data_IF_490465269010
#
_entry.id   IF_490465269010
#
_cell.length_a   1.000
_cell.length_b   1.000
_cell.length_c   1.000
_cell.angle_alpha   90.00
_cell.angle_beta   90.00
_cell.angle_gamma   90.00
#
_symmetry.space_group_name_H-M   'P 1'
#
loop_
_entity.id
_entity.type
_entity.pdbx_description
1 polymer ?
#
# COMPACT_ATOMS: atom_id res chain seq x y z
N UNK A 1 -16.90 11.97 2.94
CA UNK A 1 -15.28 11.99 2.16
C UNK A 1 -14.97 11.19 0.88
N UNK A 2 -14.36 11.88 0.12
CA UNK A 2 -14.10 11.26 -0.81
C UNK A 2 -12.47 10.35 -0.74
N UNK A 3 -12.08 9.12 -0.78
CA UNK A 3 -11.14 8.78 -0.69
C UNK A 3 -10.23 7.69 -2.08
N UNK A 4 -9.75 7.87 -2.51
CA UNK A 4 -8.89 7.54 -3.86
C UNK A 4 -7.82 6.57 -3.44
N UNK A 5 -8.52 5.12 -3.84
CA UNK A 5 -7.37 3.80 -3.90
C UNK A 5 -7.29 3.72 -4.82
N UNK A 6 -5.51 4.16 -4.81
CA UNK A 6 -4.99 3.45 -6.85
C UNK A 6 -4.23 2.51 -6.62
N UNK A 7 -4.53 1.59 -7.39
CA UNK A 7 -4.07 0.18 -7.99
C UNK A 7 -2.59 1.05 -8.71
N UNK A 8 -1.39 1.06 -8.26
CA UNK A 8 -0.35 1.41 -9.05
C UNK A 8 0.02 0.40 -10.62
N UNK A 9 -0.13 -0.75 -10.67
CA UNK A 9 -0.45 -1.56 -11.73
C UNK A 9 -1.58 -1.35 -12.56
N UNK A 10 -1.39 -2.42 -13.44
CA UNK A 10 -2.43 -2.77 -14.57
C UNK A 10 -3.55 -3.59 -14.42
N UNK A 11 -3.87 -4.73 -13.35
CA UNK A 11 -4.65 -5.60 -12.93
C UNK A 11 -5.89 -5.34 -12.20
N UNK A 12 -7.27 -5.03 -13.13
CA UNK A 12 -8.33 -4.33 -12.86
C UNK A 12 -8.90 -5.66 -11.63
N UNK A 13 -8.68 -6.94 -11.53
CA UNK A 13 -9.44 -7.69 -10.78
C UNK A 13 -8.51 -7.34 -9.47
N UNK A 14 -7.45 -7.27 -9.12
CA UNK A 14 -6.65 -6.84 -7.96
C UNK A 14 -7.57 -5.49 -7.43
N UNK A 15 -7.77 -4.62 -8.40
CA UNK A 15 -7.97 -3.17 -7.82
C UNK A 15 -9.48 -3.61 -7.22
N UNK A 16 -10.31 -4.36 -8.01
CA UNK A 16 -12.13 -4.69 -7.51
C UNK A 16 -11.05 -5.84 -5.77
N UNK A 17 -10.70 -6.18 -5.97
CA UNK A 17 -10.38 -7.13 -4.98
C UNK A 17 -10.11 -5.23 -3.73
N UNK A 18 -9.54 -4.77 -3.51
CA UNK A 18 -8.65 -4.38 -3.00
C UNK A 18 -10.01 -2.95 -2.22
N UNK A 19 -10.77 -2.43 -3.55
CA UNK A 19 -11.95 -1.95 -3.14
C UNK A 19 -13.03 -2.37 -2.72
N UNK A 20 -13.43 -3.62 -3.20
CA UNK A 20 -13.94 -4.38 -1.87
C UNK A 20 -13.88 -4.51 -0.11
N UNK A 21 -12.31 -4.50 0.08
CA UNK A 21 -12.23 -4.84 1.42
C UNK A 21 -11.87 -3.47 1.87
N UNK A 22 -11.64 -2.05 1.17
CA UNK A 22 -11.86 -0.93 1.54
C UNK A 22 -13.17 -0.47 2.30
N UNK A 23 -14.14 -0.82 1.01
CA UNK A 23 -15.34 -0.36 1.53
C UNK A 23 -16.20 -1.10 2.66
N UNK A 24 -15.90 -2.42 3.00
CA UNK A 24 -16.09 -3.24 4.35
C UNK A 24 -15.77 -2.60 5.67
N UNK A 25 -14.71 -1.46 5.51
CA UNK A 25 -14.27 -0.69 6.75
C UNK A 25 -14.26 0.58 6.88
N UNK A 26 -14.84 1.41 5.88
CA UNK A 26 -15.17 3.08 5.74
C UNK A 26 -16.16 3.02 6.29
N UNK A 27 -15.90 4.60 6.84
CA UNK A 27 -17.18 5.46 8.08
C UNK A 27 -18.10 5.41 7.13
N UNK A 28 -19.55 5.68 7.39
CA UNK A 28 -20.68 6.42 7.38
C UNK A 28 -20.29 7.66 5.96
N UNK A 29 -20.82 7.59 5.41
CA UNK A 29 -20.29 8.61 4.24
C UNK A 29 -18.77 8.95 3.30
N UNK A 30 -18.23 7.82 3.91
CA UNK A 30 -16.87 7.98 3.26
C UNK A 30 -16.82 7.17 1.28
N UNK A 31 -16.46 7.26 0.85
CA UNK A 31 -16.97 6.92 -0.67
C UNK A 31 -15.48 6.69 -1.09
N UNK A 32 -14.98 5.43 -1.56
CA UNK A 32 -13.76 4.96 -2.20
C UNK A 32 -13.96 4.79 -4.03
N UNK A 33 -13.45 5.91 -4.38
CA UNK A 33 -12.93 5.79 -5.88
C UNK A 33 -12.08 4.43 -6.11
N UNK A 34 -12.22 3.61 -6.33
CA UNK A 34 -10.99 2.53 -6.78
C UNK A 34 -10.70 3.10 -8.38
N UNK A 35 -9.11 3.39 -8.54
CA UNK A 35 -8.56 3.65 -9.86
C UNK A 35 -7.43 2.82 -10.00
N UNK A 36 -7.21 2.12 -11.23
CA UNK A 36 -5.57 1.96 -11.59
C UNK A 36 -5.25 2.23 -12.61
N UNK A 37 -3.66 1.76 -12.61
CA UNK A 37 -3.31 2.71 -13.63
C UNK A 37 -3.16 2.10 -15.26
N UNK A 38 -3.14 2.83 -15.95
CA UNK A 38 -3.56 2.64 -17.31
C UNK A 38 -2.42 2.27 -18.34
N UNK A 39 -1.46 2.37 -17.54
CA UNK A 39 0.18 2.22 -18.38
C UNK A 39 1.38 1.80 -17.11
N UNK A 40 2.21 0.62 -17.17
CA UNK A 40 2.31 0.02 -16.20
C UNK A 40 2.78 -1.33 -16.42
N UNK A 41 3.43 -1.80 -15.03
CA UNK A 41 3.22 -3.28 -15.23
C UNK A 41 1.87 -4.07 -14.89
N UNK A 42 2.20 -4.97 -15.00
CA UNK A 42 0.60 -6.24 -14.71
C UNK A 42 0.64 -6.51 -12.98
N UNK A 43 1.99 -6.41 -12.45
CA UNK A 43 2.21 -6.54 -10.90
C UNK A 43 3.13 -5.42 -10.97
N UNK A 44 3.49 -5.50 -9.63
CA UNK A 44 4.71 -4.82 -9.05
C UNK A 44 5.57 -5.82 -8.39
N UNK A 45 6.80 -6.44 -8.91
CA UNK A 45 7.74 -7.69 -8.20
C UNK A 45 8.89 -7.32 -7.98
N UNK A 46 9.50 -6.24 -8.74
CA UNK A 46 10.91 -5.87 -8.83
C UNK A 46 11.01 -4.32 -8.93
N UNK A 47 12.09 -3.78 -8.92
CA UNK A 47 12.44 -2.35 -9.10
C UNK A 47 12.33 -1.57 -9.99
N UNK A 48 12.25 -2.36 -11.47
CA UNK A 48 11.88 -1.97 -13.21
C UNK A 48 10.66 -2.21 -12.73
N UNK A 49 10.12 -3.02 -12.37
CA UNK A 49 8.25 -2.63 -12.27
C UNK A 49 7.53 -1.32 -11.28
N UNK A 50 8.94 -1.23 -10.22
CA UNK A 50 8.53 -0.07 -9.89
C UNK A 50 8.30 1.24 -10.33
N UNK A 51 9.57 1.30 -10.96
CA UNK A 51 9.95 2.49 -11.66
C UNK A 51 9.18 2.68 -12.89
N UNK A 52 8.73 1.61 -13.43
CA UNK A 52 7.58 1.46 -14.38
C UNK A 52 6.18 1.84 -14.13
N UNK A 53 5.73 1.68 -12.76
CA UNK A 53 4.60 2.25 -12.37
C UNK A 53 4.37 3.49 -12.10
N UNK A 54 5.34 4.32 -11.97
CA UNK A 54 5.06 5.96 -11.56
C UNK A 54 4.63 6.86 -12.20
N UNK A 55 4.83 6.75 -13.62
CA UNK A 55 4.22 7.50 -14.47
C UNK A 55 2.51 7.70 -14.62
N UNK A 56 2.33 6.35 -14.31
CA UNK A 56 0.99 6.21 -14.24
C UNK A 56 -0.03 6.31 -13.06
N UNK A 57 0.77 5.99 -12.00
CA UNK A 57 0.76 6.48 -10.16
C UNK A 57 0.42 7.82 -10.14
N UNK A 58 1.34 8.87 -10.96
CA UNK A 58 1.03 10.11 -10.51
C UNK A 58 0.79 10.74 -11.77
N UNK A 59 -0.07 10.14 -12.74
CA UNK A 59 -1.11 10.50 -13.26
C UNK A 59 -2.34 10.53 -12.97
N UNK A 60 -2.74 9.34 -12.15
CA UNK A 60 -3.81 8.93 -11.04
C UNK A 60 -3.45 10.14 -10.13
N UNK A 61 -2.91 10.20 -9.31
CA UNK A 61 -2.52 11.59 -8.05
C UNK A 61 -2.90 12.97 -8.80
N UNK A 62 -2.47 13.28 -10.14
CA UNK A 62 -2.97 14.38 -10.94
C UNK A 62 -4.74 14.84 -11.16
N UNK A 63 -5.45 13.46 -11.69
CA UNK A 63 -6.58 13.43 -11.73
C UNK A 63 -7.33 13.56 -10.42
N UNK A 64 -7.17 12.66 -9.44
CA UNK A 64 -7.76 12.76 -8.36
C UNK A 64 -7.46 14.22 -7.33
N UNK A 65 -6.55 15.06 -7.45
CA UNK A 65 -6.01 16.43 -7.24
C UNK A 65 -7.04 17.05 -7.98
N UNK A 66 -7.38 16.95 -9.32
CA UNK A 66 -8.18 18.21 -10.35
C UNK A 66 -10.17 17.51 -9.69
N UNK A 67 -10.32 16.58 -8.94
CA UNK A 67 -11.52 16.06 -9.29
C UNK A 67 -11.75 16.68 -7.41
N UNK A 68 -11.06 16.69 -6.65
CA UNK A 68 -11.04 17.43 -4.95
C UNK A 68 -11.34 16.14 -4.54
N UNK A 69 -10.70 14.65 -4.89
CA UNK A 69 -10.21 14.19 -3.29
C UNK A 69 -9.89 14.14 -2.52
N UNK A 70 -11.00 13.87 -1.04
CA UNK A 70 -10.08 14.34 0.51
C UNK A 70 -8.61 13.60 0.49
N UNK A 71 -8.24 12.21 0.02
CA UNK A 71 -7.26 11.48 0.42
C UNK A 71 -7.11 10.68 -0.94
N UNK A 72 -5.09 10.72 -0.99
CA UNK A 72 -5.14 9.31 -1.97
C UNK A 72 -4.57 8.04 -0.98
N UNK A 73 -4.87 7.07 -1.46
CA UNK A 73 -3.93 5.74 -1.13
C UNK A 73 -3.36 4.82 -2.12
N UNK A 74 -1.73 4.92 -1.89
CA UNK A 74 -1.00 4.00 -2.64
C UNK A 74 -1.32 2.89 -2.61
N UNK A 75 -1.96 1.59 -3.34
CA UNK A 75 -2.39 0.18 -2.70
C UNK A 75 -1.49 -0.82 -3.27
N UNK A 76 0.04 -0.36 -3.06
CA UNK A 76 0.84 -1.62 -3.19
C UNK A 76 2.06 -1.59 -2.38
N UNK A 77 2.19 -2.75 -1.60
CA UNK A 77 3.08 -2.85 -0.23
C UNK A 77 4.91 -1.99 -0.38
N UNK A 78 5.11 -1.57 -1.93
CA UNK A 78 6.31 -1.08 -2.08
C UNK A 78 6.19 0.17 -2.07
N UNK A 79 5.09 0.85 -1.35
CA UNK A 79 4.39 2.34 -1.44
C UNK A 79 5.46 2.93 -2.79
N UNK A 80 5.31 2.70 -3.83
CA UNK A 80 6.35 3.25 -5.28
C UNK A 80 5.27 4.46 -5.24
N UNK A 81 6.51 5.78 -5.48
CA UNK A 81 6.02 6.75 -5.62
C UNK A 81 5.75 7.75 -4.36
N UNK A 82 5.18 6.93 -2.89
CA UNK A 82 4.88 8.20 -2.47
C UNK A 82 5.54 9.44 -1.95
N UNK A 83 6.91 9.56 -1.94
CA UNK A 83 7.19 11.00 -2.01
C UNK A 83 6.99 11.73 -2.72
N UNK A 84 6.92 11.35 -4.62
CA UNK A 84 6.37 12.08 -5.59
C UNK A 84 4.86 12.40 -5.31
N UNK A 85 4.32 11.21 -4.94
CA UNK A 85 2.64 11.51 -4.93
C UNK A 85 2.65 12.73 -3.52
N UNK A 86 3.51 12.47 -2.89
CA UNK A 86 3.43 13.80 -1.79
C UNK A 86 3.78 15.15 -2.40
N UNK A 87 4.77 15.24 -2.91
CA UNK A 87 5.47 16.53 -3.54
C UNK A 87 4.28 17.15 -4.49
N UNK A 88 3.35 16.34 -5.33
CA UNK A 88 2.10 16.75 -6.13
C UNK A 88 0.94 17.06 -5.56
N UNK A 89 0.43 15.87 -4.70
CA UNK A 89 -0.93 16.34 -4.11
C UNK A 89 -1.14 17.28 -2.68
N UNK A 90 -2.11 18.22 -2.47
CA UNK A 90 -2.24 18.40 -1.39
C UNK A 90 -3.09 17.63 0.18
N UNK A 91 -3.85 17.00 -0.89
CA UNK A 91 -4.55 16.27 -0.11
C UNK A 91 -3.48 15.26 0.48
N UNK A 92 -3.73 14.36 1.83
CA UNK A 92 -2.98 13.43 1.86
C UNK A 92 -2.62 12.61 1.05
N UNK A 93 -1.31 11.65 1.14
CA UNK A 93 -1.00 10.29 0.55
C UNK A 93 -0.78 9.72 1.70
N UNK A 94 -1.26 8.41 1.44
CA UNK A 94 -0.83 7.09 2.28
C UNK A 94 -0.61 5.84 1.59
N UNK A 95 0.30 5.17 1.83
CA UNK A 95 1.28 4.35 1.39
C UNK A 95 0.67 3.11 2.25
N UNK A 96 -0.04 1.74 1.51
CA UNK A 96 0.04 0.83 2.69
C UNK A 96 0.69 -0.04 3.46
N UNK A 97 1.85 0.35 2.95
CA UNK A 97 3.50 -0.42 3.67
C UNK A 97 3.44 0.26 4.87
N UNK A 98 3.58 1.70 5.02
CA UNK A 98 3.60 2.29 5.83
C UNK A 98 2.21 2.57 6.59
N UNK A 99 1.08 2.69 6.24
CA UNK A 99 0.26 2.71 7.08
C UNK A 99 -0.24 1.09 8.16
N UNK A 100 -0.14 0.11 7.74
CA UNK A 100 0.23 -1.33 7.97
C UNK A 100 1.19 -1.03 8.95
N UNK A 101 3.01 -0.64 8.99
CA UNK A 101 3.69 -1.34 9.83
C UNK A 101 3.27 -0.03 11.17
N UNK A 102 2.38 1.16 10.96
CA UNK A 102 2.68 1.61 11.76
C UNK A 102 0.92 1.35 12.81
N UNK A 103 -0.11 0.65 12.02
CA UNK A 103 -1.10 0.31 13.04
C UNK A 103 -0.44 -1.30 13.95
N UNK A 104 0.26 -1.66 13.24
CA UNK A 104 0.98 -2.95 13.60
C UNK A 104 1.74 -2.79 15.15
N UNK A 105 2.94 -1.48 14.93
CA UNK A 105 3.06 -1.07 16.22
C UNK A 105 2.44 -0.10 17.26
N UNK A 106 0.83 0.01 17.12
CA UNK A 106 0.36 0.30 18.21
C UNK A 106 -0.80 -1.28 19.03
N UNK A 107 -0.66 -2.15 18.30
CA UNK A 107 -1.03 -3.25 18.63
C UNK A 107 -0.63 -4.54 19.41
N UNK A 108 0.90 -4.45 19.02
CA UNK A 108 1.77 -5.10 19.45
C UNK A 108 3.54 -4.14 19.91
N UNK A 109 4.09 -4.80 20.52
CA UNK A 109 5.23 -4.40 20.81
C UNK A 109 6.42 -4.57 19.05
N UNK A 110 5.94 -6.09 18.87
CA UNK A 110 7.13 -6.48 17.59
C UNK A 110 6.08 -7.11 16.71
N UNK A 111 6.35 -6.46 15.57
CA UNK A 111 5.60 -8.19 14.40
C UNK A 111 6.53 -8.19 13.62
N UNK A 112 5.89 -9.02 12.43
CA UNK A 112 7.10 -9.72 11.33
C UNK A 112 5.72 -9.61 9.92
N UNK A 113 6.71 -8.96 9.02
CA UNK A 113 6.10 -8.91 7.58
C UNK A 113 5.92 -9.78 6.51
N UNK A 114 5.16 -10.55 6.76
CA UNK A 114 4.65 -11.56 5.24
C UNK A 114 3.94 -11.53 4.05
N UNK A 115 4.84 -11.71 3.13
CA UNK A 115 5.35 -10.90 1.84
C UNK A 115 5.32 -11.95 0.82
N UNK A 116 5.27 -11.62 -0.30
CA UNK A 116 4.91 -13.07 -1.94
C UNK A 116 6.22 -13.39 -1.85
N UNK A 117 6.77 -12.95 -2.86
CA UNK A 117 8.32 -13.49 -3.61
C UNK A 117 10.05 -13.16 -1.97
N UNK A 118 10.30 -13.66 -2.43
CA UNK A 118 12.04 -13.62 -1.68
C UNK A 118 12.36 -12.28 -2.42
N UNK A 119 12.42 -12.14 -3.94
CA UNK A 119 12.75 -10.63 -4.39
C UNK A 119 12.03 -9.34 -3.31
N UNK A 120 10.98 -9.61 -3.04
CA UNK A 120 10.05 -8.23 -2.43
C UNK A 120 10.63 -8.15 -1.35
N UNK A 121 11.52 -8.97 -0.77
CA UNK A 121 11.94 -9.13 0.98
C UNK A 121 13.02 -7.82 1.13
N UNK A 122 14.02 -7.23 0.23
CA UNK A 122 14.20 -5.93 0.26
C UNK A 122 13.97 -4.84 0.41
N UNK A 123 12.81 -4.39 -0.58
CA UNK A 123 11.90 -3.60 -0.37
C UNK A 123 11.11 -2.99 0.47
N UNK A 124 10.60 -4.72 1.23
CA UNK A 124 10.34 -4.45 2.48
C UNK A 124 10.99 -3.43 3.71
N UNK A 125 12.16 -4.64 3.65
CA UNK A 125 13.13 -4.35 4.61
C UNK A 125 13.96 -2.16 4.21
N UNK A 126 13.51 -2.33 3.31
CA UNK A 126 14.17 -0.57 2.67
C UNK A 126 13.14 -0.05 3.68
N UNK A 127 11.63 -0.04 3.07
CA UNK A 127 10.50 0.41 3.98
C UNK A 127 10.49 0.59 5.25
N UNK A 128 10.86 -0.66 5.91
CA UNK A 128 11.06 -0.37 7.47
C UNK A 128 12.05 0.16 8.13
N UNK A 129 13.00 0.96 6.97
CA UNK A 129 14.35 1.45 7.45
C UNK A 129 13.74 3.26 7.37
N UNK A 130 12.71 3.24 6.06
CA UNK A 130 12.44 4.58 5.52
C UNK A 130 11.16 5.15 6.84
N UNK A 131 10.49 4.23 7.35
CA UNK A 131 9.74 4.21 8.50
C UNK A 131 9.67 4.44 9.42
N UNK A 132 11.69 4.01 10.07
CA UNK A 132 12.07 4.32 11.54
C UNK A 132 10.84 2.69 11.97
N UNK A 133 10.70 1.43 12.01
CA UNK A 133 10.09 0.57 11.65
C UNK A 133 11.25 -0.68 12.55
N UNK A 134 12.23 -0.21 12.06
CA UNK A 134 13.51 -1.38 11.90
C UNK A 134 13.43 -2.49 13.55
N UNK A 135 13.37 -1.38 14.24
CA UNK A 135 13.80 -2.03 15.84
C UNK A 135 12.32 -2.71 16.39
N UNK A 136 11.20 -2.94 15.32
CA UNK A 136 9.86 -3.42 15.68
C UNK A 136 9.28 -4.55 14.82
N UNK A 137 10.18 -4.22 13.75
CA UNK A 137 10.05 -5.55 12.74
C UNK A 137 11.04 -6.44 13.15
N UNK A 138 10.77 -7.81 13.39
CA UNK A 138 11.60 -8.66 13.65
C UNK A 138 12.29 -9.41 12.36
N UNK A 139 11.40 -10.04 11.26
CA UNK A 139 11.69 -10.88 10.34
C UNK A 139 10.27 -10.11 9.40
N UNK A 140 10.99 -10.03 8.20
CA UNK A 140 10.38 -10.09 6.54
C UNK A 140 10.63 -11.52 6.30
N UNK A 141 9.24 -11.98 5.62
CA UNK A 141 9.63 -13.75 5.23
C UNK A 141 8.58 -13.55 4.30
N UNK A 142 8.81 -14.83 3.19
CA UNK A 142 8.41 -14.76 1.93
C UNK A 142 7.32 -15.96 1.69
N UNK A 143 6.39 -16.13 1.21
CA UNK A 143 5.64 -17.20 0.81
C UNK A 143 5.99 -18.04 -0.11
N UNK A 144 6.51 -17.62 -1.27
CA UNK A 144 6.90 -17.79 -2.01
C UNK A 144 5.51 -17.93 -3.47
N UNK A 145 4.80 -17.14 -2.68
CA UNK A 145 3.63 -17.20 -4.21
C UNK A 145 3.29 -15.93 -4.70
N UNK A 146 3.70 -16.07 -6.21
CA UNK A 146 3.52 -14.69 -7.08
C UNK A 146 2.27 -14.12 -7.09
N UNK A 147 2.25 -12.44 -7.04
CA UNK A 147 1.38 -11.85 -7.08
C UNK A 147 -0.23 -11.95 -7.67
N UNK A 148 0.49 -12.57 -9.11
CA UNK A 148 -0.47 -12.42 -10.24
C UNK A 148 -1.46 -14.40 -9.43
N UNK A 149 -0.82 -14.75 -8.49
CA UNK A 149 -1.34 -16.29 -8.14
C UNK A 149 -2.50 -16.08 -7.20
N UNK A 150 -2.18 -14.43 -6.60
CA UNK A 150 -2.91 -13.90 -5.62
C UNK A 150 -4.75 -14.11 -6.47
N UNK A 151 -4.41 -13.20 -8.25
CA UNK A 151 -5.84 -13.06 -8.30
C UNK A 151 -6.35 -14.51 -9.02
N UNK A 152 -5.53 -15.05 -9.42
CA UNK A 152 -6.39 -16.52 -9.88
C UNK A 152 -7.18 -17.20 -8.83
N UNK A 153 -8.49 -16.90 -8.63
CA UNK A 153 -9.36 -17.50 -7.32
C UNK A 153 -7.66 -18.13 -6.47
N UNK A 154 -7.49 -17.20 -5.84
CA UNK A 154 -6.33 -17.78 -4.50
C UNK A 154 -7.21 -19.28 -3.83
N UNK A 155 -6.51 -20.60 -4.65
CA UNK A 155 -7.30 -21.54 -4.08
C UNK A 155 -6.93 -21.75 -2.67
N UNK A 156 -7.19 -22.64 -2.23
CA UNK A 156 -7.05 -23.29 -0.90
C UNK A 156 -5.53 -23.47 -0.84
N UNK A 157 -4.66 -23.67 -1.45
CA UNK A 157 -3.62 -23.96 -1.48
C UNK A 157 -2.53 -22.66 -1.43
N UNK A 158 -2.92 -21.14 -1.98
CA UNK A 158 -2.81 -20.38 -1.86
C UNK A 158 -2.44 -19.79 -0.42
N UNK A 159 -3.59 -19.54 0.33
CA UNK A 159 -4.01 -19.63 1.37
C UNK A 159 -3.48 -19.80 2.36
N UNK A 160 -3.34 -21.65 2.26
CA UNK A 160 -2.48 -22.70 3.48
C UNK A 160 -0.97 -22.33 3.45
N UNK A 161 -0.74 -21.45 2.13
CA UNK A 161 0.95 -21.01 1.93
C UNK A 161 1.16 -20.22 2.82
N UNK A 162 0.33 -19.05 2.61
CA UNK A 162 0.46 -18.10 3.41
C UNK A 162 0.38 -18.29 5.33
N UNK A 163 -0.65 -19.08 5.24
CA UNK A 163 -1.25 -19.23 7.18
C UNK A 163 0.07 -19.86 7.64
N UNK A 164 0.32 -20.48 6.52
CA UNK A 164 1.70 -21.54 7.32
C UNK A 164 2.90 -20.75 7.58
N UNK A 165 2.80 -19.66 6.68
CA UNK A 165 4.36 -18.82 7.00
C UNK A 165 4.21 -17.70 8.05
N UNK A 166 2.97 -17.06 8.17
CA UNK A 166 2.51 -16.45 9.39
C UNK A 166 2.53 -17.72 10.37
N UNK A 167 1.89 -19.14 10.75
CA UNK A 167 2.05 -19.99 12.07
C UNK A 167 3.74 -19.69 12.47
N UNK A 168 4.65 -19.39 11.22
CA UNK A 168 6.46 -19.68 11.29
C UNK A 168 7.04 -18.52 12.21
N UNK A 169 5.83 -17.03 11.53
CA UNK A 169 6.34 -16.12 12.34
C UNK A 169 5.99 -16.34 13.54
N UNK A 170 5.02 -16.49 14.32
CA UNK A 170 4.61 -16.43 15.07
C UNK A 170 5.60 -17.24 16.29
N UNK A 171 5.73 -19.25 16.03
CA UNK A 171 6.97 -19.50 16.35
C UNK A 171 7.98 -19.50 16.42
N UNK A 172 8.90 -18.69 15.11
CA UNK A 172 9.92 -18.34 15.35
C UNK A 172 10.57 -17.16 15.85
N UNK A 173 9.85 -16.44 15.05
CA UNK A 173 9.82 -14.71 15.45
C UNK A 173 9.51 -14.21 17.32
N UNK A 174 8.51 -14.94 17.97
CA UNK A 174 8.27 -14.59 18.84
C UNK A 174 7.18 -12.72 18.82
N UNK A 175 6.39 -12.56 17.90
CA UNK A 175 6.19 -11.19 17.69
C UNK A 175 4.50 -11.70 17.97
N UNK A 176 3.70 -10.41 17.89
CA UNK A 176 2.30 -10.27 18.57
C UNK A 176 1.24 -9.87 17.57
N UNK A 177 1.96 -9.67 16.74
CA UNK A 177 1.27 -8.94 15.26
C UNK A 177 1.94 -9.54 14.00
N UNK A 178 1.01 -9.89 13.05
CA UNK A 178 1.42 -10.47 11.78
C UNK A 178 1.03 -8.97 10.78
N UNK A 179 1.95 -8.69 9.44
CA UNK A 179 1.27 -7.48 8.74
C UNK A 179 1.51 -7.90 7.05
N UNK A 180 0.65 -8.26 6.45
CA UNK A 180 0.22 -8.80 5.32
C UNK A 180 1.28 -7.76 4.15
N UNK A 181 2.52 -8.49 3.49
CA UNK A 181 2.95 -8.15 2.80
C UNK A 181 2.42 -7.51 1.18
N UNK A 182 1.53 -7.74 0.95
CA UNK A 182 0.93 -7.85 -0.26
C UNK A 182 -0.35 -7.00 -0.10
N UNK A 183 -1.11 -6.11 -1.11
CA UNK A 183 -2.51 -5.53 -1.24
C UNK A 183 -3.36 -6.74 -1.78
N UNK A 184 -2.81 -7.69 -2.32
CA UNK A 184 -3.50 -8.83 -2.64
C UNK A 184 -3.75 -9.81 -1.97
N UNK A 185 -3.62 -9.58 -0.34
CA UNK A 185 -4.12 -10.90 0.53
C UNK A 185 -4.73 -9.94 1.38
N UNK A 186 -5.53 -8.91 1.08
CA UNK A 186 -5.73 -8.10 2.21
C UNK A 186 -7.39 -9.11 2.01
N UNK A 187 -7.69 -9.56 1.59
CA UNK A 187 -9.48 -10.83 2.16
C UNK A 187 -9.16 -11.90 3.51
N UNK A 188 -7.68 -12.50 3.02
CA UNK A 188 -7.28 -13.02 3.79
C UNK A 188 -7.39 -12.23 5.10
N UNK A 189 -7.23 -11.37 5.62
CA UNK A 189 -6.92 -10.37 6.95
C UNK A 189 -7.71 -10.93 8.23
N UNK A 190 -9.16 -10.89 7.96
CA UNK A 190 -10.24 -11.51 8.87
C UNK A 190 -10.15 -12.93 9.10
N UNK A 191 -9.79 -13.57 8.31
CA UNK A 191 -9.59 -15.38 8.69
C UNK A 191 -8.18 -15.42 9.41
N UNK A 192 -7.00 -14.88 9.21
CA UNK A 192 -6.27 -15.14 9.53
C UNK A 192 -6.00 -14.84 10.92
N UNK A 193 -6.68 -13.88 11.12
CA UNK A 193 -6.68 -12.89 12.60
C UNK A 193 -7.68 -14.02 13.65
N UNK A 194 -8.50 -14.68 13.29
CA UNK A 194 -9.47 -15.69 14.03
C UNK A 194 -8.68 -16.94 14.45
N UNK A 195 -7.91 -17.13 12.73
CA UNK A 195 -6.98 -18.52 12.75
C UNK A 195 -6.15 -18.85 13.90
N UNK A 196 -5.42 -17.41 13.72
CA UNK A 196 -4.01 -17.41 14.50
C UNK A 196 -4.10 -16.72 15.96
N UNK A 197 -5.64 -16.07 16.72
CA UNK A 197 -5.74 -15.39 17.74
C UNK A 197 -4.60 -14.04 18.00
N UNK A 198 -3.77 -13.29 16.60
CA UNK A 198 -3.09 -12.43 17.20
C UNK A 198 -3.60 -11.35 15.93
N UNK A 199 -3.64 -10.30 16.04
CA UNK A 199 -3.88 -9.22 15.09
C UNK A 199 -2.97 -9.31 13.90
N UNK A 200 -3.49 -9.51 12.41
CA UNK A 200 -3.24 -9.61 11.26
C UNK A 200 -3.61 -8.72 10.71
N UNK A 201 -2.89 -7.64 9.82
CA UNK A 201 -2.75 -6.47 9.42
C UNK A 201 -2.85 -6.60 8.06
N UNK A 202 -3.29 -6.08 7.38
CA UNK A 202 -3.99 -5.16 5.91
C UNK A 202 -3.53 -4.30 5.77
N UNK A 203 -2.25 -3.57 4.52
CA UNK A 203 -2.31 -2.06 4.73
C UNK A 203 -3.64 -1.43 4.21
N UNK A 204 -4.32 -2.16 3.12
CA UNK A 204 -4.97 -1.63 2.42
C UNK A 204 -6.40 -0.78 3.30
N UNK A 205 -6.86 -1.45 4.26
CA UNK A 205 -7.88 -1.24 5.03
C UNK A 205 -7.09 -0.66 6.36
N UNK A 206 -5.81 -0.29 6.40
CA UNK A 206 -5.08 0.43 7.86
C UNK A 206 -4.47 1.95 6.79
N UNK A 207 -4.29 1.75 5.80
CA UNK A 207 -4.55 3.05 4.58
C UNK A 207 -5.98 4.01 4.78
N UNK A 208 -7.02 3.25 4.54
CA UNK A 208 -8.37 3.57 4.59
C UNK A 208 -8.57 4.70 5.55
N UNK A 209 -8.33 3.49 7.25
CA UNK A 209 -8.91 4.44 7.88
C UNK A 209 -7.84 5.16 8.70
N UNK A 210 -6.23 5.52 8.36
CA UNK A 210 -5.89 6.78 8.44
C UNK A 210 -6.08 7.72 7.75
N UNK A 211 -6.17 7.49 6.27
CA UNK A 211 -7.06 9.12 5.45
C UNK A 211 -8.09 9.44 5.96
N UNK A 212 -8.93 8.58 6.66
CA UNK A 212 -10.52 9.17 7.15
C UNK A 212 -9.78 9.83 8.28
N UNK A 213 -8.52 9.06 9.28
CA UNK A 213 -8.55 10.38 10.63
C UNK A 213 -7.82 11.50 10.05
N UNK A 214 -7.10 11.10 9.23
CA UNK A 214 -6.42 12.29 8.58
C UNK A 214 -6.90 13.49 8.13
N UNK A 215 -8.13 13.23 7.38
CA UNK A 215 -9.22 14.30 6.42
C UNK A 215 -10.13 14.80 7.65
N UNK A 216 -10.13 14.06 8.61
CA UNK A 216 -11.60 14.03 10.04
C UNK A 216 -10.59 14.88 10.86
N UNK A 217 -9.30 15.12 10.85
CA UNK A 217 -8.48 16.06 11.66
C UNK A 217 -8.20 17.23 11.06
N UNK A 218 -8.44 17.53 9.37
CA UNK A 218 -8.24 18.37 8.63
C UNK A 218 -6.43 18.65 7.94
N UNK A 219 -5.41 17.24 8.26
CA UNK A 219 -4.25 17.45 8.38
C UNK A 219 -4.06 17.10 6.73
N UNK A 220 -3.14 18.24 5.82
CA UNK A 220 -2.81 17.83 4.25
C UNK A 220 -1.36 17.68 4.32
N UNK A 221 -1.22 17.29 3.51
CA UNK A 221 0.48 16.70 2.96
C UNK A 221 0.79 18.41 3.18
N UNK A 222 1.89 18.70 4.07
CA UNK A 222 2.78 20.08 3.91
C UNK A 222 3.40 20.38 2.68
N UNK A 223 3.14 21.42 2.29
CA UNK A 223 4.03 22.30 1.28
C UNK A 223 5.46 22.82 1.30
N UNK A 224 6.07 22.81 2.77
CA UNK A 224 7.21 23.26 2.84
C UNK A 224 8.02 22.23 2.90
N UNK A 225 9.04 22.52 3.07
CA UNK A 225 10.32 21.33 3.14
C UNK A 225 10.30 20.29 1.58
N UNK A 226 10.49 19.06 2.96
CA UNK A 226 10.80 18.00 1.83
C UNK A 226 9.28 17.33 0.75
N UNK A 227 8.18 17.63 1.26
CA UNK A 227 6.95 18.05 0.33
C UNK A 227 6.64 19.30 -0.32
N UNK A 228 7.35 20.10 -0.53
CA UNK A 228 7.32 21.50 -1.58
C UNK A 228 7.09 21.23 -2.72
N UNK A 229 6.40 21.69 -3.25
CA UNK A 229 6.05 21.59 -4.51
C UNK A 229 7.50 21.38 -5.26
N UNK A 230 7.65 20.53 -6.66
CA UNK A 230 9.01 20.85 -7.43
C UNK A 230 9.19 22.04 -7.95
N UNK A 231 10.28 22.71 -8.48
CA UNK A 231 10.07 23.75 -8.77
C UNK A 231 10.23 23.67 -10.42
N UNK A 232 9.57 24.70 -11.34
CA UNK A 232 8.89 24.70 -12.93
C UNK A 232 10.44 24.69 -13.64
N UNK A 233 10.31 23.71 -14.13
CA UNK A 233 11.25 23.65 -15.09
C UNK A 233 10.71 22.19 -16.65
N UNK A 234 11.44 22.66 -17.46
CA UNK A 234 10.57 21.73 -18.81
C UNK A 234 11.83 20.29 -18.76
N UNK A 235 10.29 19.45 -18.81
CA UNK A 235 10.50 18.03 -19.44
C UNK A 235 11.05 17.73 -20.53
N UNK A 236 11.24 16.37 -20.76
CA UNK A 236 11.23 16.18 -23.04
C UNK A 236 10.70 14.41 -22.55
N UNK A 237 10.15 14.65 -23.81
CA UNK A 237 9.83 13.33 -24.59
C UNK A 237 8.60 12.99 -23.83
N UNK A 238 8.66 11.97 -23.63
CA UNK A 238 6.83 11.00 -22.66
C UNK A 238 6.90 11.83 -21.46
N UNK A 239 7.37 12.24 -20.90
CA UNK A 239 7.99 12.82 -19.34
C UNK A 239 7.27 14.47 -19.20
N UNK A 240 6.97 14.97 -20.30
CA UNK A 240 6.71 16.67 -20.83
C UNK A 240 5.52 16.95 -20.22
N UNK A 241 4.20 15.88 -20.27
CA UNK A 241 3.28 16.08 -19.40
C UNK A 241 2.99 16.14 -18.11
N UNK A 242 4.35 15.36 -17.09
CA UNK A 242 4.79 15.80 -16.09
C UNK A 242 5.21 17.00 -15.43
N UNK A 243 5.54 17.85 -16.29
CA UNK A 243 6.44 18.87 -15.85
C UNK A 243 5.87 19.60 -14.79
N UNK A 244 6.50 20.19 -13.83
CA UNK A 244 5.85 21.29 -13.23
C UNK A 244 4.79 22.67 -13.54
N UNK A 245 3.67 22.60 -13.38
CA UNK A 245 3.06 23.64 -14.44
C UNK A 245 2.38 23.25 -15.61
N UNK A 246 2.61 21.97 -16.15
CA UNK A 246 2.02 21.61 -17.22
C UNK A 246 0.57 21.74 -17.06
#
# INVERSE_FOLDING_TARGET
>A
MKIQLINPNTTGAMTDKMAAAARQVVSAGTQILAVQSCTGPASIESAVDEALALPGLLAQIGVGEASGVDAHVIACFGDPGLRAARETATAPVIGIAEAAMQLASLVSARFSVVTTLARTVPTAQRLLHDYGMTARCVRVRATGVAVLELEAQAGESVRKKIAAECRLALAEDGVGAIVLGCAGMTDLCGELTQELGVPVIDGVTAAVKLAEALVALRLRTSKRGDYARPDIKPYAGLMARFAPGA
#
